data_IF_162189648976
#
_entry.id   IF_162189648976
#
_cell.length_a   1.000
_cell.length_b   1.000
_cell.length_c   1.000
_cell.angle_alpha   90.00
_cell.angle_beta   90.00
_cell.angle_gamma   90.00
#
_symmetry.space_group_name_H-M   'P 1'
#
loop_
_entity.id
_entity.type
_entity.pdbx_description
1 polymer ?
#
# COMPACT_ATOMS: atom_id res chain seq x y z
N UNK A 1 -14.08 -4.71 16.92
CA UNK A 1 -13.27 -3.58 18.29
C UNK A 1 -13.15 -2.46 17.17
N UNK A 2 -13.95 -1.54 17.04
CA UNK A 2 -13.26 -0.20 16.69
C UNK A 2 -12.44 0.28 17.40
N UNK A 3 -10.96 0.61 16.76
CA UNK A 3 -10.48 1.81 17.88
C UNK A 3 -10.04 2.97 16.98
N UNK A 4 -10.38 4.36 17.90
CA UNK A 4 -9.81 5.31 17.17
C UNK A 4 -8.85 5.28 17.72
N UNK A 5 -7.23 5.75 16.79
CA UNK A 5 -6.30 6.20 17.10
C UNK A 5 -6.10 7.36 17.69
N UNK A 6 -6.16 8.03 18.90
CA UNK A 6 -6.19 9.05 19.74
C UNK A 6 -5.13 9.61 19.17
N UNK A 7 -4.89 10.60 19.36
CA UNK A 7 -3.44 11.73 19.19
C UNK A 7 -2.45 10.98 20.50
N UNK A 8 -2.52 10.44 21.23
CA UNK A 8 -1.70 9.87 22.15
C UNK A 8 -0.53 8.63 21.40
N UNK A 9 -1.46 7.69 20.63
CA UNK A 9 -0.45 6.63 20.74
C UNK A 9 -0.33 7.08 19.71
N UNK A 10 0.18 8.15 18.71
CA UNK A 10 0.57 8.31 18.14
C UNK A 10 2.28 8.36 17.78
N UNK A 11 2.83 7.29 18.22
CA UNK A 11 4.56 7.01 17.54
C UNK A 11 4.14 6.73 15.90
N UNK A 12 3.78 6.19 15.64
CA UNK A 12 3.97 6.33 13.81
C UNK A 12 3.42 7.59 13.62
N UNK A 13 2.28 8.27 13.58
CA UNK A 13 1.90 9.27 13.38
C UNK A 13 2.89 10.32 13.43
N UNK A 14 3.61 10.99 14.65
CA UNK A 14 4.33 12.00 14.85
C UNK A 14 6.04 12.10 13.86
N UNK A 15 6.11 10.65 13.79
CA UNK A 15 7.79 10.19 13.43
C UNK A 15 7.33 10.31 11.85
N UNK A 16 6.44 9.51 11.26
CA UNK A 16 6.10 9.26 9.92
C UNK A 16 5.55 10.29 8.87
N UNK A 17 4.45 10.66 9.95
CA UNK A 17 3.69 11.86 9.00
C UNK A 17 4.53 13.08 8.96
N UNK A 18 4.76 13.66 10.39
CA UNK A 18 5.20 14.97 10.27
C UNK A 18 6.26 15.24 9.75
N UNK A 19 7.30 14.28 9.57
CA UNK A 19 9.01 14.66 9.17
C UNK A 19 8.74 14.56 7.42
N UNK A 20 7.67 13.52 6.79
CA UNK A 20 7.60 13.51 5.83
C UNK A 20 6.60 14.30 5.06
N UNK A 21 5.60 14.76 5.74
CA UNK A 21 4.66 15.90 5.34
C UNK A 21 4.60 17.45 5.74
N UNK A 22 6.59 17.78 6.01
CA UNK A 22 6.99 18.86 6.43
C UNK A 22 7.32 19.22 5.08
N UNK A 23 7.83 18.73 4.11
CA UNK A 23 8.57 18.59 2.27
C UNK A 23 7.70 19.40 1.42
N UNK A 24 6.26 19.38 1.39
CA UNK A 24 5.41 19.72 0.30
C UNK A 24 4.08 20.30 0.87
N UNK A 25 4.18 22.12 0.64
CA UNK A 25 3.64 22.77 0.73
C UNK A 25 2.07 22.74 0.31
N UNK A 26 1.87 22.01 -0.51
CA UNK A 26 0.23 22.23 -1.39
C UNK A 26 -0.13 21.01 -0.52
N UNK A 27 0.07 19.97 0.49
CA UNK A 27 -0.33 18.98 0.71
C UNK A 27 -1.21 18.86 2.15
N UNK A 28 -1.40 20.46 2.61
CA UNK A 28 -1.77 20.74 3.75
C UNK A 28 -3.36 20.52 4.12
N UNK A 29 -3.97 20.07 2.07
CA UNK A 29 -5.44 19.37 2.47
C UNK A 29 -5.40 17.80 3.16
N UNK A 30 -4.23 17.38 2.68
CA UNK A 30 -4.19 15.50 2.39
C UNK A 30 -3.44 14.85 4.23
N UNK A 31 -2.82 15.99 4.77
CA UNK A 31 -2.12 15.56 5.75
C UNK A 31 -3.19 16.20 7.13
N UNK A 32 -3.98 17.47 6.85
CA UNK A 32 -5.12 17.98 7.97
C UNK A 32 -6.02 17.05 8.31
N UNK A 33 -6.17 15.81 7.29
CA UNK A 33 -6.98 15.17 6.98
C UNK A 33 -7.26 13.27 8.18
N UNK A 34 -5.44 13.74 8.14
CA UNK A 34 -5.45 12.50 8.79
C UNK A 34 -5.00 12.47 10.62
N UNK A 35 -5.17 13.64 10.96
CA UNK A 35 -5.54 13.35 12.43
C UNK A 35 -6.53 12.49 13.04
N UNK A 36 -6.99 11.44 12.19
CA UNK A 36 -8.08 11.02 12.74
C UNK A 36 -8.25 9.03 12.13
N UNK A 37 -6.84 8.85 11.94
CA UNK A 37 -7.25 6.98 11.44
C UNK A 37 -8.09 6.54 12.32
N UNK A 38 -8.68 5.57 11.34
CA UNK A 38 -9.43 4.66 11.88
C UNK A 38 -9.13 3.13 11.45
N UNK A 39 -9.46 2.15 12.52
CA UNK A 39 -8.78 0.79 12.31
C UNK A 39 -9.82 -0.01 12.41
N UNK A 40 -9.79 -1.06 11.64
CA UNK A 40 -10.17 -2.00 12.22
C UNK A 40 -9.88 -3.48 12.24
N UNK A 41 -9.68 -4.62 12.98
CA UNK A 41 -8.74 -5.46 12.85
C UNK A 41 -7.79 -5.45 14.18
N UNK A 42 -6.70 -6.40 13.83
CA UNK A 42 -5.02 -5.97 14.72
C UNK A 42 -4.59 -5.38 14.30
N UNK A 43 -4.11 -4.15 15.42
CA UNK A 43 -3.66 -3.10 14.69
C UNK A 43 -1.45 -3.06 15.50
N UNK A 44 -1.51 -4.33 16.10
CA UNK A 44 -0.20 -4.76 16.19
C UNK A 44 1.16 -4.18 15.35
N UNK A 45 0.45 -4.97 13.95
CA UNK A 45 1.30 -4.81 13.08
C UNK A 45 1.92 -2.99 12.79
N UNK A 46 0.98 -2.92 12.41
CA UNK A 46 0.87 -0.90 11.89
C UNK A 46 1.61 -0.23 12.63
N UNK A 47 1.69 -0.49 13.75
CA UNK A 47 2.54 0.20 14.95
C UNK A 47 3.84 -0.52 15.89
N UNK A 48 4.14 -1.70 15.17
CA UNK A 48 5.50 -2.71 15.60
C UNK A 48 6.57 -1.56 14.76
N UNK A 49 7.56 -1.25 15.40
CA UNK A 49 8.79 -0.35 14.98
C UNK A 49 9.51 -0.93 14.10
N UNK A 50 9.65 -2.41 14.30
CA UNK A 50 10.48 -3.53 13.10
C UNK A 50 9.49 -3.65 12.13
N UNK A 51 8.33 -3.59 12.04
CA UNK A 51 7.56 -3.65 11.05
C UNK A 51 8.04 -3.01 9.84
N UNK A 52 8.39 -3.37 8.39
CA UNK A 52 8.24 -3.05 7.00
C UNK A 52 7.20 -3.22 6.24
N UNK A 53 6.69 -1.87 6.16
CA UNK A 53 5.06 -1.51 5.30
C UNK A 53 5.64 -1.48 3.90
N UNK A 54 5.37 -2.40 2.95
CA UNK A 54 5.45 -3.10 1.83
C UNK A 54 4.28 -2.49 1.16
N UNK A 55 4.26 -1.47 0.41
CA UNK A 55 2.65 -1.20 -0.88
C UNK A 55 2.94 -2.09 -1.62
N UNK A 56 2.03 -2.84 -2.15
CA UNK A 56 2.14 -3.36 -3.80
C UNK A 56 0.52 -2.71 -4.29
N UNK A 57 0.90 -2.21 -5.20
CA UNK A 57 0.27 -1.53 -6.06
C UNK A 57 0.46 -1.37 -7.71
N UNK A 58 -0.98 -1.51 -8.22
CA UNK A 58 -1.35 -1.51 -9.75
C UNK A 58 -2.46 -1.40 -10.41
N UNK A 59 -2.57 -2.19 -11.69
CA UNK A 59 -3.76 -1.86 -12.83
C UNK A 59 -4.97 -2.62 -11.64
N UNK A 60 -6.07 -2.03 -11.82
CA UNK A 60 -7.41 -2.71 -11.44
C UNK A 60 -7.90 -3.86 -12.77
N UNK A 61 -7.16 -3.84 -13.98
CA UNK A 61 -7.76 -4.64 -14.96
C UNK A 61 -6.27 -5.50 -14.73
N UNK A 62 -6.26 -6.29 -14.11
CA UNK A 62 -4.63 -7.53 -13.86
C UNK A 62 -5.11 -8.85 -15.00
N UNK A 63 -4.10 -8.64 -15.72
CA UNK A 63 -3.75 -9.78 -16.46
C UNK A 63 -3.19 -11.33 -15.64
N UNK A 64 -3.08 -12.26 -16.07
CA UNK A 64 -2.41 -13.62 -15.47
C UNK A 64 -0.69 -13.39 -15.35
N UNK A 65 -0.23 -12.06 -16.37
CA UNK A 65 1.81 -12.23 -15.67
C UNK A 65 1.47 -11.19 -14.52
N UNK A 66 0.93 -10.15 -14.58
CA UNK A 66 0.59 -9.27 -13.55
C UNK A 66 0.50 -10.22 -12.39
N UNK A 67 -0.81 -10.95 -12.13
CA UNK A 67 -0.98 -12.00 -11.20
C UNK A 67 0.35 -13.04 -10.70
N UNK A 68 1.05 -13.59 -11.49
CA UNK A 68 1.91 -14.26 -11.60
C UNK A 68 3.32 -13.30 -10.65
N UNK A 69 3.31 -12.07 -11.09
CA UNK A 69 4.64 -10.85 -10.98
C UNK A 69 4.01 -10.80 -9.00
N UNK A 70 2.48 -10.46 -8.76
CA UNK A 70 2.63 -10.23 -7.43
C UNK A 70 2.90 -11.50 -6.41
N UNK A 71 2.49 -12.72 -7.02
CA UNK A 71 2.78 -13.86 -6.84
C UNK A 71 4.51 -14.16 -5.70
N UNK A 72 5.34 -13.89 -7.53
CA UNK A 72 6.51 -13.84 -6.96
C UNK A 72 7.01 -12.92 -6.23
N UNK A 73 6.51 -11.73 -5.87
CA UNK A 73 7.18 -10.55 -4.87
C UNK A 73 7.27 -11.11 -3.81
N UNK A 74 5.61 -11.46 -3.19
CA UNK A 74 5.45 -11.48 -2.03
C UNK A 74 5.73 -12.85 -1.57
N UNK A 75 6.30 -14.29 -2.21
CA UNK A 75 7.14 -15.05 -2.08
C UNK A 75 8.77 -14.56 -2.02
N UNK A 76 9.21 -13.66 -3.02
CA UNK A 76 10.43 -13.23 -2.52
C UNK A 76 10.56 -12.30 -1.17
N UNK A 77 9.69 -11.54 -0.63
CA UNK A 77 9.57 -10.59 0.83
C UNK A 77 9.39 -11.79 1.77
N UNK A 78 8.97 -13.09 1.54
CA UNK A 78 8.24 -14.16 2.82
C UNK A 78 10.05 -14.70 2.89
N UNK A 79 10.65 -15.24 1.64
CA UNK A 79 12.17 -15.69 1.74
C UNK A 79 12.67 -14.80 2.15
N UNK A 80 12.74 -13.33 2.50
CA UNK A 80 13.92 -12.40 3.00
C UNK A 80 13.41 -12.27 4.40
N UNK A 81 12.32 -12.48 4.55
CA UNK A 81 12.27 -12.40 5.81
C UNK A 81 12.29 -13.43 7.04
N UNK A 82 12.02 -14.85 6.63
CA UNK A 82 12.27 -15.86 6.87
C UNK A 82 13.47 -16.19 7.60
N UNK A 83 14.55 -15.44 6.84
CA UNK A 83 16.10 -15.45 6.66
C UNK A 83 16.32 -14.51 7.40
N UNK A 84 15.83 -13.22 8.14
CA UNK A 84 15.77 -12.26 8.33
C UNK A 84 16.05 -12.78 10.08
N UNK A 85 17.37 -12.53 10.57
CA UNK A 85 18.09 -12.56 11.95
C UNK A 85 17.56 -11.34 12.72
N UNK A 86 17.18 -9.94 12.29
CA UNK A 86 16.89 -9.10 13.28
C UNK A 86 15.86 -8.74 14.25
N UNK A 87 14.81 -9.69 13.35
CA UNK A 87 13.76 -9.63 13.60
C UNK A 87 12.80 -8.57 13.51
N UNK A 88 12.93 -7.96 11.95
CA UNK A 88 12.10 -7.25 11.12
C UNK A 88 10.79 -8.28 10.57
N UNK A 89 9.57 -7.98 10.84
CA UNK A 89 8.43 -8.23 9.94
C UNK A 89 7.81 -7.43 8.79
N UNK A 90 7.67 -8.23 7.65
CA UNK A 90 7.02 -7.49 6.23
C UNK A 90 5.27 -7.45 7.05
N UNK A 91 5.01 -6.43 6.42
CA UNK A 91 3.09 -5.89 6.18
C UNK A 91 3.28 -5.47 4.74
N UNK A 92 2.31 -5.98 4.23
CA UNK A 92 1.63 -5.90 2.49
C UNK A 92 1.20 -4.63 2.99
N UNK A 93 0.53 -3.36 2.40
CA UNK A 93 0.28 -2.45 2.10
C UNK A 93 -0.63 -2.12 1.12
N UNK A 94 -2.26 -2.16 1.08
CA UNK A 94 -2.73 -1.85 -0.21
C UNK A 94 -3.86 -1.75 -0.59
N UNK A 95 -4.25 -1.29 -1.24
CA UNK A 95 -5.87 -0.57 -1.28
C UNK A 95 -7.02 -1.22 -1.18
N UNK A 96 -7.20 -2.22 -1.21
CA UNK A 96 -8.82 -3.18 -1.69
C UNK A 96 -8.99 -3.07 -3.13
N UNK A 97 -8.91 -2.37 -3.72
CA UNK A 97 -9.04 -2.17 -5.26
C UNK A 97 -8.76 -3.49 -6.11
N UNK A 98 -9.82 -3.42 -6.81
CA UNK A 98 -9.79 -4.35 -7.78
C UNK A 98 -8.13 -4.74 -8.85
N UNK A 99 -8.24 -5.76 -9.07
CA UNK A 99 -6.63 -6.45 -9.78
C UNK A 99 -5.60 -6.77 -8.65
N UNK A 100 -4.72 -5.33 -8.38
CA UNK A 100 -3.19 -5.79 -8.70
C UNK A 100 -3.11 -5.89 -6.25
N UNK A 101 -4.42 -4.90 -6.36
CA UNK A 101 -4.42 -4.73 -4.63
C UNK A 101 -4.87 -6.05 -4.34
N UNK A 102 -6.20 -6.25 -4.65
CA UNK A 102 -7.17 -7.83 -4.05
C UNK A 102 -6.21 -8.77 -4.49
N UNK A 103 -5.27 -9.09 -4.99
CA UNK A 103 -4.62 -10.25 -5.46
C UNK A 103 -2.83 -10.00 -4.09
N UNK A 104 -2.87 -8.74 -4.21
CA UNK A 104 -1.68 -8.51 -2.68
C UNK A 104 -2.07 -9.48 -1.52
N UNK A 105 -3.30 -8.65 -1.25
CA UNK A 105 -3.70 -9.20 0.01
C UNK A 105 -4.07 -10.82 -0.18
N UNK A 106 -4.76 -11.57 -1.15
CA UNK A 106 -4.46 -12.65 -1.31
C UNK A 106 -3.13 -13.34 -0.98
N UNK A 107 -2.01 -13.19 -1.78
CA UNK A 107 -0.53 -13.28 -2.01
C UNK A 107 -0.46 -13.56 0.18
N UNK A 108 -0.75 -12.11 0.39
CA UNK A 108 0.20 -12.13 1.74
C UNK A 108 -0.71 -13.19 2.76
N UNK A 109 -1.99 -12.92 2.69
CA UNK A 109 -2.76 -14.32 3.66
C UNK A 109 -2.02 -15.68 3.32
N UNK A 110 -2.13 -16.12 1.82
CA UNK A 110 -1.62 -17.16 1.67
C UNK A 110 -0.28 -17.51 2.20
N UNK A 111 0.64 -16.38 2.01
CA UNK A 111 1.85 -16.68 2.68
C UNK A 111 2.06 -16.50 4.36
N UNK A 112 1.20 -16.27 5.05
CA UNK A 112 1.07 -15.58 6.58
C UNK A 112 1.72 -14.76 6.94
N UNK A 113 1.77 -13.78 5.50
CA UNK A 113 1.80 -12.40 5.92
C UNK A 113 0.99 -11.00 6.50
N UNK A 114 0.99 -10.48 7.47
CA UNK A 114 0.04 -9.50 7.66
C UNK A 114 0.22 -8.53 6.57
N UNK A 115 -1.47 -8.08 6.73
CA UNK A 115 -1.77 -7.26 5.51
C UNK A 115 -2.44 -5.69 6.04
N UNK A 116 -2.51 -5.00 5.44
CA UNK A 116 -3.75 -3.66 5.32
C UNK A 116 -3.83 -2.70 4.45
N UNK A 117 -5.34 -3.03 4.49
CA UNK A 117 -6.14 -2.44 3.30
C UNK A 117 -6.15 -1.28 3.82
N UNK A 118 -5.64 -0.13 3.05
CA UNK A 118 -6.32 1.71 3.16
C UNK A 118 -7.37 1.98 2.51
N UNK A 119 -8.49 2.22 3.28
CA UNK A 119 -9.51 2.59 2.07
C UNK A 119 -10.12 3.79 1.96
N UNK A 120 -10.30 4.22 0.68
CA UNK A 120 -11.10 5.69 0.26
C UNK A 120 -12.52 5.88 0.85
N UNK A 121 -13.41 5.06 1.68
CA UNK A 121 -14.26 5.51 2.44
C UNK A 121 -13.92 4.83 3.97
N UNK A 122 -15.02 5.60 4.47
CA UNK A 122 -15.64 4.58 5.94
C UNK A 122 -15.41 3.43 6.11
N UNK A 123 -15.16 2.98 7.43
CA UNK A 123 -15.01 1.74 7.86
C UNK A 123 -16.33 0.48 7.87
N UNK A 124 -17.54 1.66 7.42
CA UNK A 124 -18.95 0.84 7.34
C UNK A 124 -19.80 0.81 5.98
N UNK A 125 -18.77 1.38 4.93
CA UNK A 125 -18.76 1.13 3.17
C UNK A 125 -17.59 0.82 2.70
N UNK A 126 -17.27 -0.23 2.64
CA UNK A 126 -16.92 -0.95 1.88
C UNK A 126 -16.97 -0.71 0.43
N UNK A 127 -15.70 -0.52 -0.19
CA UNK A 127 -15.42 -0.39 -1.42
C UNK A 127 -14.63 -1.05 -2.14
N UNK A 128 -14.40 -2.03 -3.25
CA UNK A 128 -15.45 -2.11 -4.25
C UNK A 128 -15.86 -3.03 -3.19
N UNK A 129 -17.34 -3.54 -3.30
CA UNK A 129 -18.44 -4.24 -2.77
C UNK A 129 -18.03 -5.36 -2.76
N UNK A 130 -17.60 -6.16 -4.01
CA UNK A 130 -17.16 -7.33 -4.44
C UNK A 130 -16.04 -7.72 -3.25
N UNK A 131 -15.03 -6.62 -2.60
CA UNK A 131 -14.36 -7.11 -2.28
C UNK A 131 -14.86 -7.13 -0.25
N UNK A 132 -15.81 -7.10 0.14
CA UNK A 132 -16.46 -7.06 1.79
C UNK A 132 -15.88 -8.55 2.40
N UNK A 133 -15.49 -9.91 1.45
CA UNK A 133 -15.46 -11.12 1.78
C UNK A 133 -13.84 -10.84 2.40
N UNK A 134 -12.99 -10.51 1.69
CA UNK A 134 -12.25 -9.90 1.99
C UNK A 134 -12.01 -8.97 2.93
N UNK A 135 -12.37 -7.90 2.91
CA UNK A 135 -12.11 -7.02 4.12
C UNK A 135 -12.90 -7.42 5.69
N UNK A 136 -13.85 -8.49 5.66
CA UNK A 136 -14.28 -9.34 7.11
C UNK A 136 -12.98 -9.87 7.14
N UNK A 137 -12.44 -10.67 6.42
CA UNK A 137 -11.62 -11.84 6.33
C UNK A 137 -10.25 -11.11 6.74
N UNK A 138 -9.81 -9.46 6.62
CA UNK A 138 -8.50 -9.37 6.93
C UNK A 138 -8.99 -8.35 8.26
N UNK A 139 -10.19 -7.92 8.44
CA UNK A 139 -10.47 -7.77 10.21
C UNK A 139 -10.31 -8.97 11.39
N UNK A 140 -10.41 -10.37 10.67
CA UNK A 140 -10.69 -11.25 11.68
C UNK A 140 -9.78 -11.93 11.56
N UNK A 141 -8.73 -11.78 10.43
CA UNK A 141 -7.17 -12.58 10.66
C UNK A 141 -6.16 -11.63 11.63
N UNK A 142 -5.54 -12.26 12.69
CA UNK A 142 -4.61 -11.80 13.28
C UNK A 142 -3.60 -10.69 12.68
N UNK A 143 -2.87 -9.56 13.15
CA UNK A 143 -1.87 -8.67 12.55
C UNK A 143 -2.20 -8.55 11.18
N UNK A 144 -3.66 -8.24 11.01
CA UNK A 144 -4.37 -7.62 9.69
C UNK A 144 -5.32 -7.47 10.12
N UNK A 145 -5.80 -6.05 9.01
CA UNK A 145 -7.16 -5.39 9.35
C UNK A 145 -7.42 -3.87 8.11
N UNK A 146 -8.26 -3.12 8.48
CA UNK A 146 -8.52 -2.30 7.57
C UNK A 146 -8.11 -1.03 8.11
N UNK A 147 -7.82 0.62 7.23
CA UNK A 147 -7.11 1.53 7.46
C UNK A 147 -7.96 2.47 6.82
N UNK A 148 -8.41 3.19 7.47
CA UNK A 148 -9.05 4.53 6.85
C UNK A 148 -9.17 6.18 7.88
N UNK A 149 -8.71 6.87 6.83
CA UNK A 149 -8.52 8.48 7.39
C UNK A 149 -10.67 8.91 7.46
N UNK A 150 -11.13 8.53 7.03
CA UNK A 150 -12.67 9.02 6.74
C UNK A 150 -13.44 8.63 7.85
N UNK A 151 -14.77 9.22 8.01
CA UNK A 151 -15.39 8.63 9.25
C UNK A 151 -16.71 7.48 8.54
N UNK A 152 -17.02 6.97 9.44
CA UNK A 152 -17.31 5.75 9.25
C UNK A 152 -18.43 5.33 8.03
N UNK A 153 -18.96 6.28 8.03
CA UNK A 153 -20.27 6.51 7.20
C UNK A 153 -19.80 7.21 5.43
N UNK A 154 -18.59 7.37 5.36
CA UNK A 154 -17.98 8.16 4.00
C UNK A 154 -18.51 7.32 3.32
N UNK A 155 -18.82 7.57 1.75
CA UNK A 155 -19.29 6.51 0.80
C UNK A 155 -17.75 7.47 -0.19
N UNK A 156 -17.76 6.06 -1.66
CA UNK A 156 -16.72 6.21 -2.00
C UNK A 156 -17.29 7.75 -2.92
N UNK A 157 -15.64 8.20 -3.03
CA UNK A 157 -15.77 9.85 -3.56
C UNK A 157 -14.64 10.12 -4.42
N UNK A 158 -14.54 10.46 -5.51
CA UNK A 158 -13.38 10.84 -6.46
C UNK A 158 -12.15 11.18 -5.77
N UNK A 159 -12.46 12.69 -4.72
CA UNK A 159 -11.33 12.92 -4.34
C UNK A 159 -10.15 12.41 -3.22
N UNK A 160 -11.46 11.02 -1.97
CA UNK A 160 -11.15 10.36 -1.39
C UNK A 160 -10.43 9.15 -2.46
N UNK A 161 -9.73 8.68 -2.95
CA UNK A 161 -9.16 7.71 -3.84
C UNK A 161 -7.72 8.68 -4.00
N UNK A 162 -7.57 9.93 -3.81
CA UNK A 162 -6.46 10.54 -4.27
C UNK A 162 -5.81 10.72 -2.74
N UNK A 163 -7.12 11.40 -1.44
CA UNK A 163 -6.43 11.53 -0.46
C UNK A 163 -6.00 10.04 0.43
N UNK A 164 -6.84 8.56 -0.03
CA UNK A 164 -6.03 7.45 0.54
C UNK A 164 -5.15 7.08 -0.39
N UNK A 165 -4.72 7.55 -1.07
CA UNK A 165 -3.79 7.16 -2.10
C UNK A 165 -2.31 7.51 -1.21
N UNK A 166 -2.34 8.98 -0.68
CA UNK A 166 -1.53 9.67 0.08
C UNK A 166 -0.89 8.81 1.54
N UNK A 167 -2.58 8.70 2.23
CA UNK A 167 -2.30 8.02 3.52
C UNK A 167 -1.40 6.48 2.82
N UNK A 168 -1.49 5.93 1.98
CA UNK A 168 -1.11 4.29 1.83
C UNK A 168 0.42 4.88 1.19
N UNK A 169 0.62 5.78 0.40
CA UNK A 169 2.46 6.47 0.37
C UNK A 169 3.14 6.26 1.77
N UNK A 170 2.30 7.50 2.48
CA UNK A 170 2.65 7.59 3.89
C UNK A 170 2.99 6.78 4.30
N UNK A 171 2.43 5.87 4.71
CA UNK A 171 2.30 4.86 5.98
C UNK A 171 3.61 3.67 5.50
N UNK A 172 3.81 3.90 4.22
CA UNK A 172 5.12 2.42 3.60
C UNK A 172 5.76 2.99 3.59
N UNK A 173 6.60 1.98 3.96
CA UNK A 173 8.43 2.29 3.73
C UNK A 173 9.04 2.26 2.10
N UNK A 174 8.00 1.03 1.44
CA UNK A 174 8.37 0.99 0.19
C UNK A 174 7.45 0.71 -0.59
N UNK A 175 7.19 1.24 -1.67
CA UNK A 175 6.09 1.48 -2.98
C UNK A 175 6.45 -0.02 -4.17
N UNK A 176 6.27 -0.53 -4.04
CA UNK A 176 6.41 -1.44 -5.52
C UNK A 176 5.10 -1.30 -6.58
N UNK A 177 5.08 -1.00 -7.64
CA UNK A 177 4.25 -0.91 -9.09
C UNK A 177 4.34 -2.05 -9.91
N UNK A 178 3.20 -3.00 -9.97
CA UNK A 178 3.50 -4.18 -10.53
C UNK A 178 2.70 -4.50 -12.01
N UNK A 179 2.00 -3.47 -11.99
CA UNK A 179 1.01 -3.56 -13.70
C UNK A 179 0.75 -1.64 -13.74
N UNK A 180 0.41 -0.97 -14.71
CA UNK A 180 0.05 0.11 -14.50
C UNK A 180 -0.15 0.88 -16.31
N UNK A 181 -0.91 1.48 -16.59
CA UNK A 181 -0.97 2.08 -17.65
C UNK A 181 -0.72 3.49 -17.03
N UNK A 182 -0.74 4.16 -18.82
CA UNK A 182 -0.18 5.81 -18.25
C UNK A 182 -0.29 6.39 -17.06
N UNK A 183 -1.97 6.35 -17.35
CA UNK A 183 -2.65 7.63 -16.60
C UNK A 183 -3.45 6.92 -15.27
N UNK A 184 -2.95 5.41 -15.01
CA UNK A 184 -3.65 4.69 -13.77
C UNK A 184 -3.53 5.15 -12.76
N UNK A 185 -4.55 4.87 -11.50
CA UNK A 185 -3.89 5.35 -10.26
C UNK A 185 -2.94 5.14 -9.21
N UNK A 186 -2.00 4.29 -9.55
CA UNK A 186 -1.04 3.71 -9.20
C UNK A 186 0.36 4.19 -9.55
N UNK A 187 -0.39 5.65 -10.39
CA UNK A 187 1.02 6.30 -10.84
C UNK A 187 0.70 7.42 -9.97
N UNK A 188 -0.33 8.03 -10.03
CA UNK A 188 -0.57 8.76 -8.62
C UNK A 188 0.34 8.48 -7.54
N UNK A 189 -0.25 7.35 -6.93
CA UNK A 189 0.58 6.40 -6.08
C UNK A 189 1.62 6.78 -5.30
N UNK A 190 2.62 6.42 -6.78
CA UNK A 190 3.87 6.29 -6.81
C UNK A 190 4.51 7.70 -6.98
N UNK A 191 3.94 8.23 -7.71
CA UNK A 191 4.23 9.67 -7.37
C UNK A 191 4.44 10.49 -6.04
N UNK A 192 3.46 10.55 -5.64
CA UNK A 192 3.15 10.75 -4.38
C UNK A 192 4.25 10.43 -3.52
N UNK A 193 4.30 9.02 -3.20
CA UNK A 193 5.22 7.98 -2.16
C UNK A 193 6.44 9.20 -3.02
N UNK A 194 7.08 9.32 -4.09
CA UNK A 194 8.20 9.14 -4.22
C UNK A 194 8.97 11.04 -3.90
N UNK A 195 7.68 11.51 -3.93
CA UNK A 195 7.35 13.03 -3.15
C UNK A 195 7.77 13.37 -1.94
N UNK A 196 7.40 12.11 -1.36
CA UNK A 196 7.40 11.90 0.37
C UNK A 196 8.64 11.04 0.85
N UNK A 197 9.97 10.95 -0.23
CA UNK A 197 11.05 10.29 0.05
C UNK A 197 10.83 9.10 0.35
N UNK A 198 9.48 8.18 -0.06
CA UNK A 198 8.80 6.91 -0.09
C UNK A 198 9.67 5.91 -0.98
N UNK A 199 10.86 5.32 -1.48
CA UNK A 199 11.50 4.49 -1.94
C UNK A 199 10.47 3.75 -2.92
N UNK A 200 10.42 4.34 -4.33
CA UNK A 200 9.50 3.66 -5.02
C UNK A 200 10.22 2.94 -6.23
N UNK A 201 9.83 1.13 -6.29
CA UNK A 201 10.31 0.22 -7.40
C UNK A 201 9.42 0.26 -8.61
N UNK A 202 9.40 -0.60 -9.50
CA UNK A 202 7.96 -0.95 -10.82
C UNK A 202 8.84 -2.29 -11.51
N UNK A 203 7.91 -2.50 -11.72
CA UNK A 203 8.34 -3.82 -12.60
C UNK A 203 8.38 -3.06 -14.26
N UNK A 204 9.42 -3.32 -14.61
CA UNK A 204 9.01 -3.23 -16.55
C UNK A 204 8.00 -4.36 -16.98
N UNK A 205 7.97 -3.44 -17.90
CA UNK A 205 7.53 -3.98 -18.94
C UNK A 205 7.78 -4.21 -20.52
N UNK A 206 7.37 -5.07 -21.56
CA UNK A 206 7.73 -4.62 -22.98
C UNK A 206 7.57 -3.23 -23.18
N UNK A 207 8.17 -3.08 -24.45
CA UNK A 207 7.58 -1.52 -24.92
C UNK A 207 6.62 -1.21 -25.34
N UNK A 208 6.02 -1.99 -25.96
CA UNK A 208 4.46 -2.08 -26.97
C UNK A 208 3.55 -2.54 -25.71
N UNK A 209 3.71 -3.27 -24.54
CA UNK A 209 2.43 -3.17 -23.09
C UNK A 209 1.65 -2.01 -22.79
N UNK A 210 0.68 -1.69 -23.42
CA UNK A 210 -0.16 -0.72 -23.10
C UNK A 210 -0.61 -0.98 -21.19
N UNK A 211 -0.52 -1.92 -20.88
CA UNK A 211 -1.17 -2.02 -19.42
C UNK A 211 0.50 -2.03 -18.68
N UNK A 212 1.75 -2.10 -19.17
CA UNK A 212 3.30 -1.55 -18.06
C UNK A 212 3.43 -0.10 -19.27
N UNK A 213 2.97 0.50 -19.79
CA UNK A 213 3.19 1.81 -20.09
C UNK A 213 3.99 2.71 -19.18
N UNK A 214 2.85 2.51 -18.18
CA UNK A 214 2.96 3.82 -16.66
C UNK A 214 3.97 3.09 -15.89
N UNK A 215 4.40 1.89 -15.76
CA UNK A 215 5.45 1.55 -14.68
C UNK A 215 7.22 1.49 -15.73
N UNK A 216 6.98 1.61 -16.71
CA UNK A 216 8.19 1.98 -17.82
C UNK A 216 8.33 3.85 -18.34
N UNK A 217 7.26 4.15 -18.21
CA UNK A 217 7.21 5.41 -18.05
C UNK A 217 7.62 6.31 -16.28
N UNK A 218 7.57 5.62 -15.41
CA UNK A 218 7.79 5.69 -13.57
C UNK A 218 9.46 5.41 -13.96
N UNK A 219 9.96 4.78 -14.20
CA UNK A 219 11.61 4.33 -14.12
C UNK A 219 11.98 5.41 -14.99
N UNK A 220 11.61 5.19 -16.41
CA UNK A 220 12.19 6.75 -17.35
C UNK A 220 12.57 7.97 -16.41
N UNK A 221 11.61 8.27 -15.79
CA UNK A 221 11.16 9.80 -15.56
C UNK A 221 11.92 10.13 -13.91
N UNK A 222 12.99 8.56 -13.02
CA UNK A 222 13.55 8.74 -12.38
C UNK A 222 12.45 8.83 -11.01
N UNK A 223 11.24 8.63 -11.02
CA UNK A 223 10.11 8.37 -10.37
C UNK A 223 10.10 6.57 -9.51
N UNK A 224 10.45 6.17 -10.50
CA UNK A 224 10.58 4.65 -9.74
C UNK A 224 12.07 4.17 -10.55
N UNK A 225 12.82 3.32 -9.19
CA UNK A 225 13.62 2.59 -9.40
C UNK A 225 13.22 0.77 -10.11
N UNK A 226 13.86 0.30 -11.56
CA UNK A 226 13.69 -0.91 -11.78
C UNK A 226 13.58 -2.03 -10.75
N UNK A 227 13.07 -3.05 -10.94
CA UNK A 227 13.20 -4.25 -10.44
C UNK A 227 13.59 -5.19 -11.56
N UNK A 228 14.91 -5.31 -11.58
CA UNK A 228 15.22 -6.04 -12.88
C UNK A 228 15.58 -7.82 -12.34
N UNK A 229 15.30 -8.19 -11.66
CA UNK A 229 15.40 -9.57 -11.31
C UNK A 229 14.14 -9.57 -10.08
N UNK A 230 13.74 -11.01 -9.96
CA UNK A 230 12.81 -11.07 -8.78
C UNK A 230 14.02 -11.18 -7.62
N UNK A 231 15.44 -11.37 -7.81
CA UNK A 231 16.21 -11.78 -6.63
C UNK A 231 16.81 -10.48 -5.90
N UNK A 232 16.75 -9.47 -7.06
CA UNK A 232 17.15 -8.06 -6.57
C UNK A 232 16.54 -7.47 -5.17
N UNK A 233 14.91 -7.94 -4.96
CA UNK A 233 14.24 -7.31 -4.29
C UNK A 233 14.99 -7.99 -2.90
N UNK A 234 15.88 -9.01 -2.69
CA UNK A 234 16.60 -9.48 -1.85
C UNK A 234 17.64 -8.25 -1.35
N UNK A 235 17.84 -6.94 -1.93
CA UNK A 235 18.69 -5.98 -1.84
C UNK A 235 17.73 -4.91 -0.92
N UNK A 236 16.27 -4.98 -0.80
CA UNK A 236 15.36 -4.33 -0.69
C UNK A 236 15.00 -4.08 1.41
N UNK A 237 15.53 -5.29 1.66
CA UNK A 237 15.16 -5.70 3.07
C UNK A 237 16.24 -6.03 3.96
#
# INVERSE_FOLDING_TARGET
MLYNISKRDSFLWNNLFRERARFIPDLHFAVDNVDNLRFSGDMSTLTDKKASRIAIIGTRDIDLKAKAHVAQIVSKIKECYDNDTTGHRPVIVSGLAMGVDIEAHKQALANNIPTVAVLPTGLDKIYPYAHRDMAKKLTETPECGLLTQFDDETAPGACNFIDRNATLALISDIVIVVASKKLGGAIITAKLAHSFDVPVFAVPGEPDDVRRTGCNNLIHSGVANIIPSWDSLKELF
#
